data_IF_178661603170
#
_entry.id   IF_178661603170
#
_cell.length_a   1.000
_cell.length_b   1.000
_cell.length_c   1.000
_cell.angle_alpha   90.00
_cell.angle_beta   90.00
_cell.angle_gamma   90.00
#
_symmetry.space_group_name_H-M   'P 1'
#
loop_
_entity.id
_entity.type
_entity.pdbx_description
1 polymer ?
#
# COMPACT_ATOMS: atom_id res chain seq x y z
N UNK A 1 -19.89 5.14 5.57
CA UNK A 1 -19.76 3.94 6.12
C UNK A 1 -18.68 3.24 5.94
N UNK A 2 -18.56 2.97 7.42
CA UNK A 2 -16.97 2.05 8.01
C UNK A 2 -17.10 0.92 7.51
N UNK A 3 -15.41 0.63 7.13
CA UNK A 3 -14.97 -0.51 7.26
C UNK A 3 -15.49 -2.41 8.26
N UNK A 4 -15.99 -3.11 7.21
CA UNK A 4 -16.04 -4.37 8.42
C UNK A 4 -15.45 -5.62 7.82
N UNK A 5 -15.38 -6.41 8.26
CA UNK A 5 -14.07 -7.76 7.84
C UNK A 5 -14.07 -7.78 6.72
N UNK A 6 -15.79 -7.87 6.13
CA UNK A 6 -16.21 -8.55 4.59
C UNK A 6 -15.17 -7.32 3.32
N UNK A 7 -15.76 -6.13 4.01
CA UNK A 7 -14.96 -5.14 2.84
C UNK A 7 -13.52 -4.83 3.14
N UNK A 8 -12.90 -5.36 4.32
CA UNK A 8 -11.47 -5.49 4.40
C UNK A 8 -10.94 -6.70 3.27
N UNK A 9 -11.76 -7.54 3.70
CA UNK A 9 -10.95 -9.25 2.86
C UNK A 9 -11.37 -8.87 1.39
N UNK A 10 -12.51 -8.18 1.09
CA UNK A 10 -12.33 -7.56 -0.44
C UNK A 10 -11.48 -6.73 -0.80
N UNK A 11 -11.09 -5.50 -0.41
CA UNK A 11 -10.05 -4.83 -0.66
C UNK A 11 -8.47 -5.36 -0.91
N UNK A 12 -8.25 -5.90 0.27
CA UNK A 12 -7.32 -7.02 0.42
C UNK A 12 -7.07 -8.13 -0.82
N UNK A 13 -8.46 -8.40 -1.35
CA UNK A 13 -8.20 -9.56 -2.53
C UNK A 13 -8.18 -9.18 -3.79
N UNK A 14 -8.02 -7.93 -4.15
CA UNK A 14 -7.98 -6.55 -4.88
C UNK A 14 -6.81 -6.15 -5.42
N UNK A 15 -6.13 -5.87 -3.46
CA UNK A 15 -4.62 -5.53 -3.57
C UNK A 15 -4.78 -4.02 -4.32
N UNK A 16 -5.36 -3.38 -4.86
CA UNK A 16 -4.85 -1.87 -5.44
C UNK A 16 -5.98 -1.02 -5.90
N UNK A 17 -5.61 0.34 -6.28
CA UNK A 17 -6.49 0.91 -6.45
C UNK A 17 -6.26 2.25 -7.39
N UNK A 18 -7.16 2.96 -8.18
CA UNK A 18 -7.01 4.18 -8.72
C UNK A 18 -7.50 4.86 -7.79
N UNK A 19 -6.47 6.20 -7.54
CA UNK A 19 -6.30 6.97 -6.65
C UNK A 19 -6.11 8.42 -7.42
N UNK A 20 -6.93 9.40 -6.70
CA UNK A 20 -7.01 10.66 -7.48
C UNK A 20 -5.27 11.27 -6.68
N UNK A 21 -4.75 11.88 -8.09
CA UNK A 21 -3.19 12.50 -7.60
C UNK A 21 -3.46 13.55 -6.72
N UNK A 22 -4.59 14.16 -6.38
CA UNK A 22 -4.12 15.06 -5.73
C UNK A 22 -4.44 14.94 -4.02
N UNK A 23 -5.13 13.70 -4.12
CA UNK A 23 -4.74 12.43 -2.74
C UNK A 23 -3.88 12.21 -2.25
N UNK A 24 -2.94 11.62 -3.57
CA UNK A 24 -1.29 11.20 -3.77
C UNK A 24 -0.35 12.04 -2.89
N UNK A 25 -0.41 13.47 -2.89
CA UNK A 25 0.05 13.91 -3.03
C UNK A 25 -0.14 14.91 -1.57
N UNK A 26 -1.20 14.66 -1.14
CA UNK A 26 -1.50 14.97 0.23
C UNK A 26 -1.49 13.59 1.13
N UNK A 27 -1.62 12.33 0.67
CA UNK A 27 -1.28 11.00 1.53
C UNK A 27 0.54 11.49 1.60
N UNK A 28 0.84 11.96 2.43
CA UNK A 28 2.27 12.14 3.17
C UNK A 28 3.33 11.52 3.02
N UNK A 29 2.95 10.31 2.79
CA UNK A 29 3.51 8.81 2.68
C UNK A 29 3.55 7.85 2.23
N UNK A 30 3.08 8.00 0.83
CA UNK A 30 2.78 6.62 0.35
C UNK A 30 4.66 6.09 0.26
N UNK A 31 4.51 4.61 -0.04
CA UNK A 31 5.36 3.51 0.45
C UNK A 31 5.79 2.46 -0.77
N UNK A 32 7.22 2.39 -1.37
CA UNK A 32 7.14 0.82 -2.13
C UNK A 32 8.61 0.67 -1.09
N UNK A 33 8.15 -0.64 -0.85
CA UNK A 33 8.82 -1.61 -0.19
C UNK A 33 9.69 -2.20 -1.45
N UNK A 34 10.73 -2.39 -0.78
CA UNK A 34 12.06 -3.09 -1.84
C UNK A 34 11.52 -4.69 -1.31
N UNK A 35 11.15 -5.21 -0.79
CA UNK A 35 10.93 -6.98 -0.19
C UNK A 35 9.20 -7.09 0.07
N UNK A 36 8.68 -8.08 -0.11
CA UNK A 36 7.92 -9.18 -0.31
C UNK A 36 7.20 -8.76 -1.23
N UNK A 37 5.69 -9.18 -1.70
CA UNK A 37 5.03 -9.64 -2.43
C UNK A 37 4.83 -8.07 -3.27
N UNK A 38 4.55 -7.42 -2.06
CA UNK A 38 4.11 -6.03 -2.64
C UNK A 38 5.54 -4.70 -3.30
N UNK A 39 7.05 -5.37 -3.56
CA UNK A 39 7.90 -5.16 -3.29
C UNK A 39 7.90 -4.29 -4.79
N UNK A 40 8.72 -3.38 -4.84
CA UNK A 40 8.48 -2.14 -5.87
C UNK A 40 7.19 -1.73 -6.47
N UNK A 41 5.91 -1.78 -5.63
CA UNK A 41 4.64 -0.96 -5.67
C UNK A 41 4.99 0.18 -5.29
N UNK A 42 4.37 1.06 -5.69
CA UNK A 42 3.96 2.43 -4.53
C UNK A 42 2.49 2.01 -4.49
N UNK A 43 2.35 2.64 -3.00
CA UNK A 43 1.18 1.92 -2.18
C UNK A 43 0.91 3.10 -1.13
N UNK A 44 -0.28 3.23 -0.71
CA UNK A 44 -0.76 3.71 0.34
C UNK A 44 -1.37 3.43 1.38
N UNK A 45 -2.01 3.42 2.72
CA UNK A 45 -2.98 3.15 3.24
C UNK A 45 -4.41 3.67 3.52
N UNK A 46 -5.44 2.94 3.64
CA UNK A 46 -6.62 3.32 3.58
C UNK A 46 -6.92 2.67 5.31
N UNK A 47 -7.76 3.19 5.99
CA UNK A 47 -8.29 3.26 7.50
C UNK A 47 -9.53 3.77 7.80
N UNK A 48 -10.42 2.86 8.03
CA UNK A 48 -11.61 3.24 9.01
C UNK A 48 -12.30 2.23 9.23
N UNK A 49 -12.88 2.61 10.91
CA UNK A 49 -13.67 0.96 11.14
C UNK A 49 -12.64 -0.01 12.18
N UNK A 50 -11.49 1.00 12.48
CA UNK A 50 -10.38 0.04 12.94
C UNK A 50 -9.58 -0.42 12.41
N UNK A 51 -9.92 -0.77 11.03
CA UNK A 51 -9.28 -1.76 10.09
C UNK A 51 -7.64 -1.08 9.04
N UNK A 52 -7.02 -1.39 8.93
CA UNK A 52 -6.21 -0.55 8.23
C UNK A 52 -6.01 -1.59 6.66
N UNK A 53 -5.92 -1.21 5.65
CA UNK A 53 -5.51 -1.65 4.66
C UNK A 53 -4.94 -0.73 3.25
N UNK A 54 -4.11 -1.74 3.07
CA UNK A 54 -2.67 -1.45 1.97
C UNK A 54 -3.25 -1.82 0.66
N UNK A 55 -2.96 -0.81 -0.12
CA UNK A 55 -3.19 -0.92 -1.59
C UNK A 55 -2.37 -0.21 -2.27
N UNK A 56 -1.70 -1.10 -3.20
CA UNK A 56 -0.93 -0.90 -4.39
C UNK A 56 -1.66 0.69 -5.34
N UNK A 57 -1.19 1.72 -5.53
CA UNK A 57 -1.43 2.32 -7.03
C UNK A 57 -1.56 1.75 -8.04
N UNK A 58 -2.79 1.90 -8.34
CA UNK A 58 -2.81 1.11 -10.03
C UNK A 58 -4.19 1.71 -10.78
N UNK A 59 -3.77 2.73 -12.09
CA UNK A 59 -5.46 3.32 -12.34
C UNK A 59 -5.92 2.40 -13.27
N UNK A 60 -5.66 1.07 -13.40
CA UNK A 60 -6.34 -0.02 -14.06
C UNK A 60 -7.35 -0.71 -13.18
N UNK A 61 -7.35 -0.04 -12.02
CA UNK A 61 -7.91 -0.92 -10.49
C UNK A 61 -9.16 -0.76 -10.88
N UNK A 62 -10.32 -2.20 -10.78
CA UNK A 62 -11.08 -1.68 -10.22
C UNK A 62 -12.16 -0.77 -9.11
N UNK A 63 -11.26 -0.48 -7.85
CA UNK A 63 -11.61 0.32 -7.05
C UNK A 63 -11.10 1.82 -7.51
N UNK A 64 -12.02 2.58 -7.29
CA UNK A 64 -11.44 4.00 -7.32
C UNK A 64 -12.01 4.83 -5.74
N UNK A 65 -11.01 5.35 -5.99
CA UNK A 65 -10.51 6.56 -4.48
C UNK A 65 -10.35 7.89 -4.63
N UNK A 66 -11.91 8.38 -4.13
CA UNK A 66 -11.84 10.17 -4.37
C UNK A 66 -12.04 10.57 -3.27
N UNK A 67 -11.45 11.92 -3.25
CA UNK A 67 -12.04 12.64 -1.71
C UNK A 67 -13.78 12.81 -1.24
N UNK A 68 -13.47 12.88 -0.67
CA UNK A 68 -14.95 13.01 -0.05
C UNK A 68 -15.21 13.87 1.37
N UNK A 69 -15.87 14.92 1.65
CA UNK A 69 -15.39 16.11 2.09
C UNK A 69 -14.12 15.69 3.25
N UNK A 70 -14.09 15.63 4.17
CA UNK A 70 -12.43 15.63 5.24
C UNK A 70 -12.15 14.12 4.81
N UNK A 71 -12.51 13.40 4.18
CA UNK A 71 -12.24 11.81 4.51
C UNK A 71 -12.24 11.63 2.72
N UNK A 72 -11.85 10.37 2.39
CA UNK A 72 -11.98 9.59 0.86
C UNK A 72 -12.75 8.55 1.41
N UNK A 73 -13.15 8.62 0.01
CA UNK A 73 -14.99 7.17 -0.30
C UNK A 73 -14.32 6.07 -1.30
N UNK A 74 -14.25 4.72 -0.87
CA UNK A 74 -13.78 3.94 -2.50
C UNK A 74 -14.90 3.69 -3.02
N UNK A 75 -14.73 3.27 -4.10
CA UNK A 75 -16.16 3.39 -5.24
C UNK A 75 -15.88 2.16 -5.75
N UNK A 76 -16.45 1.02 -5.97
CA UNK A 76 -16.29 0.02 -7.07
C UNK A 76 -17.70 0.14 -7.94
N UNK A 77 -17.69 -0.28 -9.40
CA UNK A 77 -18.92 -0.27 -10.03
C UNK A 77 -19.50 0.65 -10.11
N UNK A 78 -19.11 1.84 -9.19
CA UNK A 78 -20.06 2.84 -9.74
C UNK A 78 -21.12 3.05 -8.10
N UNK A 79 -20.14 2.08 -7.13
CA UNK A 79 -21.08 2.34 -6.04
C UNK A 79 -20.40 2.31 -5.01
N UNK A 80 -20.44 3.52 -3.57
CA UNK A 80 -19.44 3.77 -2.68
C UNK A 80 -19.43 2.23 -1.70
N UNK A 81 -18.60 1.69 -1.22
CA UNK A 81 -18.59 0.48 -0.62
C UNK A 81 -17.88 0.98 1.07
N UNK A 82 -16.94 1.86 1.14
CA UNK A 82 -16.28 2.30 2.40
C UNK A 82 -16.00 3.73 2.00
N UNK A 83 -15.80 4.77 3.28
CA UNK A 83 -15.59 6.10 3.84
C UNK A 83 -14.36 5.13 4.64
N UNK A 84 -13.19 6.48 4.44
CA UNK A 84 -11.91 6.27 5.89
C UNK A 84 -11.27 7.75 5.62
N UNK A 85 -9.99 7.10 6.01
CA UNK A 85 -8.95 8.46 6.14
C UNK A 85 -7.76 7.67 5.39
N UNK A 86 -6.66 8.59 4.91
CA UNK A 86 -5.67 8.12 4.16
C UNK A 86 -4.51 7.63 5.81
N UNK A 87 -4.16 6.72 5.63
CA UNK A 87 -2.98 6.93 7.08
C UNK A 87 -1.20 7.03 6.32
N UNK A 88 -0.73 7.64 7.05
CA UNK A 88 0.87 7.68 6.10
C UNK A 88 1.38 6.20 6.69
N UNK A 89 2.39 5.80 5.65
CA UNK A 89 3.11 4.92 6.26
C UNK A 89 4.09 5.14 7.41
N UNK A 90 3.61 5.54 8.01
CA UNK A 90 4.56 5.72 9.62
C UNK A 90 4.91 4.50 9.98
N UNK A 91 5.98 4.05 9.93
CA UNK A 91 6.73 2.67 11.00
C UNK A 91 5.48 1.31 11.01
N UNK A 92 5.66 0.11 10.39
CA UNK A 92 5.03 -0.51 10.73
C UNK A 92 4.33 -1.26 11.90
N UNK A 93 4.55 -1.00 12.91
CA UNK A 93 4.79 -1.11 14.49
C UNK A 93 5.58 -0.45 15.34
N UNK A 94 4.50 0.42 16.24
CA UNK A 94 5.68 0.79 17.49
C UNK A 94 6.68 0.28 17.71
N UNK A 95 7.92 0.80 18.10
CA UNK A 95 9.54 -0.19 18.24
C UNK A 95 9.74 -1.19 17.79
N UNK A 96 8.93 -1.30 16.34
CA UNK A 96 9.25 -2.37 15.20
C UNK A 96 10.23 -1.81 14.21
N UNK A 97 11.24 -1.68 13.62
CA UNK A 97 11.58 -1.85 12.30
C UNK A 97 11.93 -2.88 11.64
N UNK A 98 11.79 -2.53 10.01
CA UNK A 98 12.00 -3.37 9.16
C UNK A 98 13.33 -2.85 8.42
N UNK A 99 14.26 -4.12 8.71
CA UNK A 99 15.38 -3.33 7.75
C UNK A 99 15.35 -4.57 6.49
N UNK A 100 15.51 -4.09 5.19
CA UNK A 100 15.87 -4.98 4.32
C UNK A 100 17.50 -4.90 3.92
N UNK A 101 17.78 -6.28 4.27
CA UNK A 101 19.37 -6.70 3.80
C UNK A 101 19.61 -6.84 2.36
N UNK A 102 18.78 -7.03 1.66
CA UNK A 102 18.82 -7.37 0.54
C UNK A 102 17.69 -7.26 -0.16
N UNK A 103 17.73 -6.44 -1.42
CA UNK A 103 16.55 -6.70 -2.45
C UNK A 103 16.72 -7.80 -3.64
N UNK A 104 17.39 -8.61 -3.18
CA UNK A 104 17.54 -9.62 -4.04
C UNK A 104 17.49 -10.88 -3.57
N UNK A 105 17.01 -11.59 -3.98
CA UNK A 105 16.13 -13.59 -3.48
C UNK A 105 16.77 -13.77 -4.47
N UNK A 106 17.35 -15.49 -4.40
CA UNK A 106 17.74 -16.16 -4.88
C UNK A 106 16.90 -17.24 -5.14
N UNK A 107 15.49 -17.02 -4.33
CA UNK A 107 14.41 -18.06 -4.68
C UNK A 107 13.42 -17.66 -5.65
N UNK A 108 12.29 -18.47 -6.39
CA UNK A 108 11.48 -17.60 -7.48
C UNK A 108 10.04 -18.16 -6.50
N UNK A 109 9.55 -17.47 -5.39
CA UNK A 109 8.08 -17.54 -4.77
C UNK A 109 7.33 -17.31 -5.81
N UNK A 110 6.43 -17.86 -6.24
CA UNK A 110 6.08 -17.55 -6.85
C UNK A 110 4.56 -16.33 -7.22
N UNK A 111 4.34 -15.80 -5.77
CA UNK A 111 3.86 -15.01 -5.45
C UNK A 111 4.93 -13.35 -4.75
N UNK A 112 6.25 -13.17 -5.34
CA UNK A 112 7.26 -12.39 -4.93
C UNK A 112 7.66 -12.35 -6.04
N UNK A 113 8.00 -10.46 -6.10
CA UNK A 113 8.24 -10.06 -7.31
C UNK A 113 9.86 -9.54 -7.11
N UNK A 114 10.80 -9.65 -6.01
CA UNK A 114 11.60 -9.51 -5.48
C UNK A 114 12.68 -9.94 -6.58
N UNK A 115 12.73 -11.19 -6.63
CA UNK A 115 13.90 -11.93 -7.77
C UNK A 115 13.72 -11.34 -8.78
N UNK A 116 13.11 -10.38 -9.85
CA UNK A 116 12.98 -10.24 -10.83
C UNK A 116 12.99 -8.61 -10.77
N UNK A 117 12.92 -8.18 -9.73
CA UNK A 117 13.44 -6.15 -8.99
C UNK A 117 14.75 -5.68 -9.32
N UNK A 118 15.72 -6.64 -9.40
CA UNK A 118 16.91 -6.59 -9.27
C UNK A 118 17.80 -5.70 -8.41
N UNK A 119 16.95 -5.83 -7.31
CA UNK A 119 17.43 -4.97 -6.01
C UNK A 119 18.46 -5.11 -5.72
N UNK A 120 19.02 -3.75 -4.64
CA UNK A 120 20.30 -3.45 -4.21
C UNK A 120 20.58 -4.27 -2.79
N UNK A 121 21.54 -4.48 -2.57
CA UNK A 121 22.22 -5.33 -1.55
C UNK A 121 22.54 -3.94 -0.66
N UNK A 122 22.23 -3.42 0.46
CA UNK A 122 22.72 -2.94 1.63
C UNK A 122 23.90 -3.18 1.70
N UNK A 123 24.72 -2.08 1.71
CA UNK A 123 26.10 -2.29 1.83
C UNK A 123 26.36 -0.84 2.72
N UNK A 124 27.29 -1.68 3.52
CA UNK A 124 27.71 -0.34 4.68
C UNK A 124 28.44 0.79 3.74
N UNK A 125 27.48 1.80 3.96
CA UNK A 125 28.52 3.20 3.54
C UNK A 125 29.30 3.35 4.93
N UNK A 126 30.41 2.94 4.41
CA UNK A 126 31.62 4.04 5.71
C UNK A 126 31.49 5.16 5.49
N UNK A 127 30.64 5.40 6.92
CA UNK A 127 30.54 7.07 7.01
C UNK A 127 32.18 7.44 7.06
N UNK A 128 32.71 7.90 5.98
CA UNK A 128 33.59 8.49 6.31
C UNK A 128 33.27 10.18 6.34
#
# INVERSE_FOLDING_TARGET
MEMKAEIKALLVSIGSADIDEDLLREAIRTTTPSAGPGAGLESFFLKSGGHRVRLAINKSSPLKVKRCCAEVVVIRDGKSIVTGQLEPALSHCPEQAYLTISGRCIYDCKFCPVPKLDGDVSRSRSFR
#
